data_IF_443717211488
#
_entry.id   IF_443717211488
#
_cell.length_a   1.000
_cell.length_b   1.000
_cell.length_c   1.000
_cell.angle_alpha   90.00
_cell.angle_beta   90.00
_cell.angle_gamma   90.00
#
_symmetry.space_group_name_H-M   'P 1'
#
loop_
_entity.id
_entity.type
_entity.pdbx_description
1 polymer ?
#
# COMPACT_ATOMS: atom_id res chain seq x y z
N UNK A 1 -8.03 2.14 9.08
CA UNK A 1 -7.40 1.30 8.44
C UNK A 1 -8.61 0.57 7.45
N UNK A 2 -7.75 0.39 6.28
CA UNK A 2 -9.24 -0.79 5.11
C UNK A 2 -9.23 -1.70 5.31
N UNK A 3 -10.69 -2.50 4.43
CA UNK A 3 -10.94 -3.57 4.30
C UNK A 3 -10.04 -4.71 3.93
N UNK A 4 -9.13 -3.99 2.75
CA UNK A 4 -8.44 -4.99 1.98
C UNK A 4 -7.15 -4.99 2.64
N UNK A 5 -6.62 -4.31 3.58
CA UNK A 5 -5.41 -4.09 4.64
C UNK A 5 -5.54 -4.75 5.68
N UNK A 6 -6.55 -5.11 6.39
CA UNK A 6 -6.92 -5.30 7.91
C UNK A 6 -6.41 -6.15 8.33
N UNK A 7 -6.12 -7.65 7.91
CA UNK A 7 -4.55 -8.88 8.52
C UNK A 7 -3.51 -8.57 7.89
N UNK A 8 -3.04 -7.86 6.82
CA UNK A 8 -1.67 -7.64 6.80
C UNK A 8 -1.40 -6.41 6.48
N UNK A 9 0.01 -6.34 6.35
CA UNK A 9 0.38 -5.05 5.55
C UNK A 9 1.44 -5.54 5.50
N UNK A 10 2.37 -5.27 4.46
CA UNK A 10 3.53 -4.86 4.50
C UNK A 10 4.47 -4.30 3.08
N UNK A 11 5.83 -3.69 3.49
CA UNK A 11 6.03 -3.62 2.51
C UNK A 11 7.02 -4.45 1.27
N UNK A 12 6.98 -3.66 -0.15
CA UNK A 12 6.87 -4.61 -1.39
C UNK A 12 8.55 -4.58 -1.58
N UNK A 13 9.42 -4.03 -1.32
CA UNK A 13 10.49 -3.30 -1.90
C UNK A 13 11.09 -2.21 -1.09
N UNK A 14 12.33 -1.81 -1.86
CA UNK A 14 12.77 -0.41 -1.34
C UNK A 14 11.40 0.78 -1.86
N UNK A 15 12.32 1.48 -1.03
CA UNK A 15 11.55 3.17 -1.59
C UNK A 15 11.35 3.83 -2.96
N UNK A 16 10.87 4.24 -3.14
CA UNK A 16 11.61 5.02 -4.31
C UNK A 16 11.36 6.15 -4.18
N UNK A 17 12.22 6.79 -4.60
CA UNK A 17 12.99 8.47 -4.33
C UNK A 17 11.97 9.32 -5.55
N UNK A 18 11.13 9.96 -4.83
CA UNK A 18 10.57 11.48 -6.21
C UNK A 18 10.14 12.29 -5.59
N UNK A 19 10.31 13.46 -6.34
CA UNK A 19 10.24 15.14 -5.88
C UNK A 19 9.16 15.29 -4.65
N UNK A 20 8.22 14.93 -4.87
CA UNK A 20 7.13 14.75 -3.73
C UNK A 20 7.30 13.62 -2.19
N UNK A 21 8.36 13.00 -2.36
CA UNK A 21 9.01 11.73 -1.30
C UNK A 21 9.25 10.60 -1.78
N UNK A 22 9.00 9.97 -0.73
CA UNK A 22 9.62 8.51 -0.93
C UNK A 22 8.05 7.74 -1.38
N UNK A 23 7.92 7.19 -2.25
CA UNK A 23 6.98 6.36 -2.57
C UNK A 23 7.14 4.78 -2.60
N UNK A 24 6.44 4.49 -1.55
CA UNK A 24 6.85 3.05 -1.30
C UNK A 24 5.71 1.95 -1.27
N UNK A 25 5.76 1.35 -2.12
CA UNK A 25 4.29 0.12 -2.52
C UNK A 25 4.52 -0.97 -1.51
N UNK A 26 2.86 -1.31 -1.39
CA UNK A 26 2.83 -2.23 -0.15
C UNK A 26 2.02 -3.27 -0.79
N UNK A 27 1.74 -4.27 0.05
CA UNK A 27 0.85 -5.46 -0.16
C UNK A 27 0.04 -5.17 1.27
N UNK A 28 -1.28 -5.21 0.94
CA UNK A 28 -2.52 -5.62 1.78
C UNK A 28 -3.19 -7.10 2.07
N UNK A 29 -2.92 -7.67 2.92
CA UNK A 29 -4.17 -9.25 3.31
C UNK A 29 -5.54 -8.46 3.39
N UNK A 30 -6.24 -8.55 2.83
CA UNK A 30 -7.70 -8.47 3.30
C UNK A 30 -8.90 -9.78 3.64
N UNK A 31 -9.73 -9.84 3.78
CA UNK A 31 -10.59 -10.83 4.04
C UNK A 31 -10.13 -11.64 3.40
N UNK A 32 -10.59 -13.19 3.54
CA UNK A 32 -10.35 -14.40 2.77
C UNK A 32 -9.11 -14.31 2.22
N UNK A 33 -8.04 -13.72 2.71
CA UNK A 33 -6.60 -13.52 1.95
C UNK A 33 -6.61 -13.14 0.98
N UNK A 34 -7.25 -12.18 0.58
CA UNK A 34 -6.93 -11.98 -0.93
C UNK A 34 -5.97 -10.28 -0.54
N UNK A 35 -4.90 -11.02 -1.44
CA UNK A 35 -3.48 -9.74 -1.84
C UNK A 35 -4.21 -8.45 -2.77
N UNK A 36 -4.13 -7.50 -2.24
CA UNK A 36 -4.38 -5.95 -2.80
C UNK A 36 -2.70 -5.49 -2.68
N UNK A 37 -2.16 -4.70 -3.50
CA UNK A 37 -1.41 -3.73 -3.62
C UNK A 37 -1.66 -2.41 -3.24
N UNK A 38 -1.32 -1.50 -3.12
CA UNK A 38 -1.14 -0.08 -2.28
C UNK A 38 0.09 0.84 -2.79
N UNK A 39 -0.04 1.67 -2.06
CA UNK A 39 0.81 2.58 -2.11
C UNK A 39 0.98 3.50 -0.38
N UNK A 40 2.01 3.91 -0.48
CA UNK A 40 2.29 5.17 0.79
C UNK A 40 3.38 6.23 0.17
N UNK A 41 3.19 7.46 0.09
CA UNK A 41 4.55 8.77 0.43
C UNK A 41 4.57 8.90 1.61
N UNK A 42 5.44 8.88 2.11
CA UNK A 42 6.68 9.61 2.90
C UNK A 42 7.08 10.53 2.50
N UNK A 43 7.74 11.50 3.79
CA UNK A 43 7.80 12.64 3.61
C UNK A 43 9.82 12.23 3.58
N UNK A 44 10.15 13.55 2.30
CA UNK A 44 11.09 12.95 1.81
C UNK A 44 12.24 13.44 2.73
N UNK A 45 12.37 14.73 3.80
CA UNK A 45 13.45 14.73 4.85
C UNK A 45 13.11 13.88 5.91
N UNK A 46 12.21 13.36 6.04
CA UNK A 46 11.29 13.03 7.77
C UNK A 46 10.70 11.25 7.57
N UNK A 47 11.27 10.59 6.81
CA UNK A 47 10.55 9.06 6.40
C UNK A 47 9.71 8.38 7.18
N UNK A 48 10.49 9.02 8.92
CA UNK A 48 9.01 8.26 9.56
C UNK A 48 7.43 9.04 9.53
N UNK A 49 7.41 10.12 8.61
CA UNK A 49 6.06 11.03 8.70
C UNK A 49 5.52 10.24 7.10
N UNK A 50 4.21 9.93 7.08
CA UNK A 50 3.45 9.51 6.23
C UNK A 50 2.59 10.90 5.87
N UNK A 51 2.97 11.32 4.35
CA UNK A 51 2.28 12.38 4.30
C UNK A 51 0.90 11.74 2.93
N UNK A 52 0.63 10.30 3.17
CA UNK A 52 -0.59 9.97 1.75
C UNK A 52 -0.65 8.12 2.00
N UNK A 53 -1.79 7.92 1.84
CA UNK A 53 -1.82 6.45 1.46
C UNK A 53 -2.94 6.21 0.43
N UNK A 54 -2.84 5.47 -0.27
CA UNK A 54 -3.84 4.67 -1.16
C UNK A 54 -5.11 4.16 0.36
N UNK A 55 -6.25 5.20 -0.43
CA UNK A 55 -7.72 4.83 0.41
C UNK A 55 -8.06 3.41 -0.12
N UNK A 56 -8.14 3.07 -1.76
CA UNK A 56 -8.43 1.75 -2.22
C UNK A 56 -7.06 1.54 -2.66
N UNK A 57 -7.37 -0.24 -2.99
CA UNK A 57 -6.43 -1.02 -4.12
C UNK A 57 -6.08 -0.35 -4.91
N UNK A 58 -4.51 -0.05 -5.43
CA UNK A 58 -4.59 0.18 -6.80
C UNK A 58 -4.16 -0.97 -7.51
N UNK A 59 -4.14 -1.84 -7.56
CA UNK A 59 -4.23 -3.55 -7.88
C UNK A 59 -4.53 -4.53 -7.03
N UNK A 60 -5.80 -5.13 -7.24
CA UNK A 60 -6.11 -6.61 -6.99
C UNK A 60 -6.72 -7.27 -7.87
N UNK A 61 -6.86 -8.41 -7.39
CA UNK A 61 -7.12 -9.39 -8.40
C UNK A 61 -8.82 -9.22 -8.64
N UNK A 62 -9.67 -9.69 -9.62
CA UNK A 62 -10.29 -9.13 -9.79
C UNK A 62 -11.19 -10.00 -9.02
N UNK A 63 -12.59 -9.72 -8.83
CA UNK A 63 -13.06 -10.47 -8.11
C UNK A 63 -13.81 -11.63 -8.85
N UNK A 64 -13.16 -12.72 -8.24
CA UNK A 64 -13.64 -14.33 -8.84
C UNK A 64 -14.64 -14.55 -9.43
N UNK A 65 -15.01 -14.49 -10.73
CA UNK A 65 -15.76 -14.81 -11.55
C UNK A 65 -15.22 -16.62 -11.23
N UNK A 66 -16.13 -17.46 -10.12
CA UNK A 66 -16.00 -18.28 -9.50
C UNK A 66 -16.27 -19.91 -10.54
#
# INVERSE_FOLDING_TARGET
MNPWELVQIGNCGAAIETDQGWLVLTHGVGAMRKYALGAMLLDKSHPARVLGRSRVPLLSPPDAER
#
